data_IF_390166519725
#
_entry.id   IF_390166519725
#
_cell.length_a   1.000
_cell.length_b   1.000
_cell.length_c   1.000
_cell.angle_alpha   90.00
_cell.angle_beta   90.00
_cell.angle_gamma   90.00
#
_symmetry.space_group_name_H-M   'P 1'
#
loop_
_entity.id
_entity.type
_entity.pdbx_description
1 polymer ?
#
# COMPACT_ATOMS: atom_id res chain seq x y z
N UNK A 1 14.81 20.51 -9.50
CA UNK A 1 16.16 20.34 -8.03
C UNK A 1 16.53 18.80 -8.37
N UNK A 2 18.00 18.42 -7.76
CA UNK A 2 18.58 17.56 -7.37
C UNK A 2 18.13 16.69 -5.99
N UNK A 3 17.98 15.18 -6.63
CA UNK A 3 17.49 14.65 -5.18
C UNK A 3 18.30 13.11 -5.35
N UNK A 4 18.58 13.13 -4.30
CA UNK A 4 19.36 11.70 -3.70
C UNK A 4 18.70 10.70 -2.79
N UNK A 5 18.42 10.20 -4.02
CA UNK A 5 16.97 8.82 -3.56
C UNK A 5 17.81 7.68 -3.36
N UNK A 6 16.81 6.92 -2.03
CA UNK A 6 17.96 5.44 -1.10
C UNK A 6 16.40 5.09 -0.91
N UNK A 7 16.55 3.96 -1.06
CA UNK A 7 15.08 2.91 -0.80
C UNK A 7 16.19 1.50 0.34
N UNK A 8 16.09 1.76 1.49
CA UNK A 8 17.13 0.79 2.47
C UNK A 8 16.32 -0.65 2.87
N UNK A 9 15.09 -0.98 2.17
CA UNK A 9 14.50 -2.10 2.56
C UNK A 9 14.52 -2.96 0.88
N UNK A 10 13.82 -2.14 0.09
CA UNK A 10 13.95 -2.88 -1.41
C UNK A 10 14.90 -1.37 -2.18
N UNK A 11 15.36 -1.73 -2.66
CA UNK A 11 16.31 -1.06 -3.83
C UNK A 11 15.35 -0.99 -5.36
N UNK A 12 15.13 -0.32 -5.69
CA UNK A 12 14.66 0.20 -6.86
C UNK A 12 13.93 -1.09 -7.93
N UNK A 13 15.81 -1.06 -8.06
CA UNK A 13 15.95 -2.37 -9.01
C UNK A 13 15.58 -4.09 -8.36
N UNK A 14 14.89 -4.05 -7.56
CA UNK A 14 14.64 -5.45 -6.51
C UNK A 14 13.45 -6.29 -7.64
N UNK A 15 14.03 -7.45 -7.73
CA UNK A 15 13.36 -8.34 -8.24
C UNK A 15 11.81 -8.71 -8.06
N UNK A 16 11.30 -8.70 -7.01
CA UNK A 16 10.10 -9.15 -6.14
C UNK A 16 9.38 -8.07 -6.03
N UNK A 17 8.36 -8.44 -7.08
CA UNK A 17 7.19 -7.11 -6.74
C UNK A 17 6.36 -6.71 -5.00
N UNK A 18 5.96 -5.74 -4.67
CA UNK A 18 5.60 -5.61 -3.23
C UNK A 18 4.84 -3.92 -3.43
N UNK A 19 4.16 -3.91 -2.58
CA UNK A 19 3.09 -2.46 -2.42
C UNK A 19 4.27 -1.11 -2.42
N UNK A 20 5.80 -1.47 -1.08
CA UNK A 20 5.99 -0.77 -0.75
C UNK A 20 6.89 -0.31 -1.96
N UNK A 21 7.60 -1.16 -2.80
CA UNK A 21 8.39 -1.29 -3.90
C UNK A 21 7.77 -0.37 -5.40
N UNK A 22 6.46 -0.46 -5.02
CA UNK A 22 5.68 0.42 -6.42
C UNK A 22 5.26 1.42 -5.60
N UNK A 23 5.04 2.06 -4.52
CA UNK A 23 5.17 3.38 -4.01
C UNK A 23 6.59 3.83 -3.91
N UNK A 24 7.69 2.83 -3.78
CA UNK A 24 8.81 3.90 -3.99
C UNK A 24 9.39 4.47 -5.37
N UNK A 25 9.10 3.21 -6.26
CA UNK A 25 8.64 3.65 -7.73
C UNK A 25 7.82 4.82 -8.42
N UNK A 26 6.86 4.94 -7.53
CA UNK A 26 6.09 5.89 -8.25
C UNK A 26 6.33 7.31 -7.22
N UNK A 27 7.03 7.53 -6.38
CA UNK A 27 7.28 8.61 -5.48
C UNK A 27 8.63 9.03 -6.84
N UNK A 28 10.13 8.24 -7.28
CA UNK A 28 11.04 8.36 -8.34
C UNK A 28 10.27 9.60 -9.09
N UNK A 29 8.91 8.43 -9.85
CA UNK A 29 9.04 8.90 -11.49
C UNK A 29 7.89 10.22 -10.68
N UNK A 30 6.91 10.26 -9.84
CA UNK A 30 6.03 11.18 -9.64
C UNK A 30 7.17 12.80 -9.77
N UNK A 31 8.17 12.78 -8.81
CA UNK A 31 9.23 13.60 -8.99
C UNK A 31 10.42 14.01 -10.23
N UNK A 32 10.02 13.15 -10.87
CA UNK A 32 10.92 13.16 -12.15
C UNK A 32 9.23 13.73 -13.19
N UNK A 33 8.69 13.37 -13.42
CA UNK A 33 7.45 14.00 -14.09
C UNK A 33 7.66 15.51 -13.48
N UNK A 34 7.71 15.83 -12.68
CA UNK A 34 7.71 17.41 -11.77
C UNK A 34 8.78 18.47 -12.31
N UNK A 35 9.94 17.86 -12.70
CA UNK A 35 11.11 18.23 -13.51
C UNK A 35 12.43 18.42 -11.76
N UNK A 36 12.20 17.40 -11.12
CA UNK A 36 13.02 16.97 -10.47
C UNK A 36 13.99 16.03 -10.99
N UNK A 37 15.58 16.00 -10.92
CA UNK A 37 16.30 14.75 -11.01
C UNK A 37 16.48 13.60 -9.84
N UNK A 38 15.62 13.30 -9.83
CA UNK A 38 14.99 12.23 -8.50
C UNK A 38 16.35 10.23 -9.07
N UNK A 39 17.38 10.81 -8.70
CA UNK A 39 17.53 9.38 -8.73
C UNK A 39 18.55 8.56 -7.34
N UNK A 40 18.22 7.44 -7.69
CA UNK A 40 18.97 6.13 -6.38
C UNK A 40 20.50 6.26 -6.45
N UNK A 41 20.81 6.84 -5.36
CA UNK A 41 22.20 7.03 -5.08
C UNK A 41 22.90 5.59 -4.89
N UNK A 42 22.08 4.78 -3.96
CA UNK A 42 22.45 3.28 -3.64
C UNK A 42 21.79 2.30 -3.57
N UNK A 43 22.29 1.21 -4.06
CA UNK A 43 21.36 0.07 -4.25
C UNK A 43 21.59 -0.75 -3.34
N UNK A 44 21.54 -0.47 -1.87
CA UNK A 44 21.89 -1.22 -0.78
C UNK A 44 20.70 -1.75 -0.12
N UNK A 45 20.83 -2.91 0.22
CA UNK A 45 19.59 -3.33 1.26
C UNK A 45 20.01 -3.54 2.81
N UNK A 46 19.18 -2.75 3.47
CA UNK A 46 20.33 -2.92 4.76
C UNK A 46 18.99 -3.41 5.89
N UNK A 47 18.42 -4.50 5.29
CA UNK A 47 17.83 -5.49 6.16
C UNK A 47 18.80 -6.58 7.08
N UNK A 48 18.76 -6.24 8.12
CA UNK A 48 19.73 -7.04 9.02
C UNK A 48 21.16 -7.17 9.03
N UNK A 49 21.61 -6.04 8.37
CA UNK A 49 22.65 -5.94 7.56
C UNK A 49 23.97 -5.81 9.18
N UNK A 50 23.28 -5.57 10.45
CA UNK A 50 24.65 -5.43 11.71
C UNK A 50 24.23 -6.89 12.46
N UNK A 51 23.42 -7.90 12.03
CA UNK A 51 23.80 -9.45 12.33
C UNK A 51 24.97 -9.92 12.38
N UNK A 52 25.83 -9.58 10.93
CA UNK A 52 26.93 -10.11 10.42
C UNK A 52 28.25 -9.08 10.13
N UNK A 53 29.18 -9.83 10.55
CA UNK A 53 30.77 -8.87 10.39
C UNK A 53 30.21 -8.54 8.56
N UNK A 54 29.94 -9.27 7.73
CA UNK A 54 29.96 -8.75 6.21
C UNK A 54 29.14 -7.89 5.87
N UNK A 55 28.24 -7.72 6.81
CA UNK A 55 27.12 -6.65 6.57
C UNK A 55 27.68 -5.78 6.84
N UNK A 56 28.20 -5.47 7.63
CA UNK A 56 28.54 -4.56 8.18
C UNK A 56 30.43 -3.46 7.17
N UNK A 57 30.90 -4.85 6.83
CA UNK A 57 31.73 -4.38 5.47
C UNK A 57 31.30 -4.02 4.29
N UNK A 58 29.90 -4.51 4.09
CA UNK A 58 29.30 -4.15 2.52
C UNK A 58 28.30 -2.29 3.09
N UNK A 59 28.46 -2.70 4.39
CA UNK A 59 27.58 -0.99 4.67
C UNK A 59 28.59 0.36 4.52
N UNK A 60 29.58 0.24 5.06
CA UNK A 60 30.89 0.91 4.80
C UNK A 60 31.90 1.39 3.61
N UNK A 61 31.29 -0.57 2.33
CA UNK A 61 31.81 -0.30 1.53
C UNK A 61 30.52 1.14 0.78
N UNK A 62 29.50 0.59 0.81
CA UNK A 62 28.43 1.54 0.15
C UNK A 62 28.30 2.76 0.60
N UNK A 63 28.40 3.27 2.03
CA UNK A 63 28.59 4.37 2.41
C UNK A 63 29.74 5.42 1.54
N UNK A 64 31.14 4.78 1.37
CA UNK A 64 31.65 5.22 0.72
C UNK A 64 31.88 5.62 -0.59
N UNK A 65 30.85 4.35 -1.38
CA UNK A 65 30.40 4.57 -3.20
C UNK A 65 29.48 5.12 -3.04
N UNK A 66 28.35 5.18 -2.29
CA UNK A 66 27.63 6.56 -2.23
C UNK A 66 27.82 8.12 -1.54
N UNK A 67 28.73 7.90 -1.12
CA UNK A 67 29.40 9.19 -1.11
C UNK A 67 30.00 9.74 -1.85
N UNK A 68 31.00 9.11 -2.55
CA UNK A 68 31.60 9.67 -3.93
C UNK A 68 30.71 10.05 -5.06
N UNK A 69 29.22 9.40 -5.34
CA UNK A 69 28.17 9.21 -6.13
C UNK A 69 27.70 10.76 -5.79
N UNK A 70 27.45 10.98 -4.51
CA UNK A 70 26.24 11.25 -4.10
C UNK A 70 27.14 12.99 -4.43
N UNK A 71 28.83 13.18 -3.94
CA UNK A 71 29.69 14.61 -4.62
C UNK A 71 29.84 14.88 -5.75
N UNK A 72 29.66 13.85 -7.10
CA UNK A 72 29.73 14.16 -8.57
C UNK A 72 27.60 14.31 -8.78
N UNK A 73 27.05 13.72 -8.13
CA UNK A 73 25.98 14.22 -8.49
C UNK A 73 25.23 15.62 -7.95
N UNK A 74 25.65 16.18 -6.97
CA UNK A 74 25.76 17.60 -6.09
C UNK A 74 24.21 17.42 -5.66
N UNK A 75 23.35 16.87 -4.94
CA UNK A 75 21.98 16.88 -4.46
C UNK A 75 21.73 18.18 -3.57
N UNK A 76 20.53 18.88 -3.60
CA UNK A 76 20.29 19.94 -2.91
C UNK A 76 19.26 19.51 -1.88
N UNK A 77 18.91 17.91 -1.98
CA UNK A 77 18.74 17.00 -0.74
C UNK A 77 18.84 15.56 -1.12
N UNK A 78 18.61 14.75 0.34
CA UNK A 78 18.70 13.68 0.40
C UNK A 78 17.29 13.09 1.26
N UNK A 79 16.64 12.28 0.37
CA UNK A 79 15.63 11.17 0.49
C UNK A 79 15.51 10.32 0.42
N UNK A 80 15.30 9.18 1.68
CA UNK A 80 15.22 8.22 2.26
C UNK A 80 13.40 8.10 1.84
N UNK A 81 13.16 6.62 1.51
CA UNK A 81 11.80 5.85 1.49
C UNK A 81 12.04 4.36 2.26
N UNK A 82 11.37 4.60 3.25
CA UNK A 82 10.68 3.37 4.38
C UNK A 82 11.90 2.77 5.23
N UNK A 83 12.67 4.03 5.97
CA UNK A 83 13.52 3.44 7.26
C UNK A 83 12.63 3.04 8.26
N UNK A 84 13.31 1.96 8.96
CA UNK A 84 12.35 1.04 9.98
C UNK A 84 13.77 -0.23 10.68
N UNK A 85 13.21 -0.67 11.77
CA UNK A 85 14.06 -1.42 12.90
C UNK A 85 14.40 -2.72 11.68
N UNK A 86 13.96 -2.80 10.85
CA UNK A 86 14.73 -4.31 9.78
C UNK A 86 15.60 -3.33 9.22
N UNK A 87 15.40 -2.27 8.49
CA UNK A 87 16.17 -1.70 7.42
C UNK A 87 16.38 -0.61 7.67
N UNK A 88 17.42 -0.27 8.86
CA UNK A 88 17.36 1.94 9.34
C UNK A 88 18.65 2.30 8.07
N UNK A 89 18.22 3.22 8.17
CA UNK A 89 19.16 4.15 7.03
C UNK A 89 20.01 4.44 8.04
N UNK A 90 21.48 3.92 7.73
CA UNK A 90 22.53 4.48 8.16
C UNK A 90 23.45 5.21 7.30
N UNK A 91 23.30 5.15 6.16
CA UNK A 91 23.86 6.51 4.93
C UNK A 91 23.62 7.34 5.14
N UNK A 92 22.18 7.86 4.66
CA UNK A 92 21.31 9.63 4.85
C UNK A 92 22.40 10.27 5.81
N UNK A 93 21.81 9.47 7.10
CA UNK A 93 22.17 10.55 7.95
C UNK A 93 23.80 11.06 7.64
N UNK A 94 24.87 10.27 7.75
CA UNK A 94 26.01 10.49 7.27
C UNK A 94 26.30 11.10 6.28
N UNK A 95 25.80 10.92 5.01
CA UNK A 95 26.23 11.76 3.79
C UNK A 95 25.52 12.80 3.38
N UNK A 96 24.52 13.22 4.14
CA UNK A 96 23.54 14.40 4.03
C UNK A 96 24.68 15.61 5.22
N UNK A 97 24.89 14.69 5.97
CA UNK A 97 25.54 15.82 7.29
C UNK A 97 26.99 16.58 6.68
N UNK A 98 27.91 15.29 5.84
CA UNK A 98 29.38 15.44 5.08
C UNK A 98 28.95 16.43 3.90
N UNK A 99 27.72 16.37 3.58
CA UNK A 99 27.24 17.15 1.86
C UNK A 99 26.50 18.71 2.54
N UNK A 100 26.55 18.67 3.67
CA UNK A 100 25.96 20.01 4.42
C UNK A 100 24.50 20.47 4.00
N UNK A 101 23.93 19.28 3.10
CA UNK A 101 22.60 18.96 2.63
C UNK A 101 21.21 18.60 3.64
N UNK A 102 19.83 19.11 3.08
CA UNK A 102 18.85 18.43 4.14
C UNK A 102 18.59 16.77 4.12
N UNK A 103 18.51 16.63 4.82
CA UNK A 103 18.09 14.29 5.10
C UNK A 103 16.39 14.76 5.70
N UNK A 104 16.07 13.81 4.70
CA UNK A 104 14.54 14.32 4.24
C UNK A 104 13.86 12.55 4.53
N UNK A 105 13.16 12.10 5.20
CA UNK A 105 12.62 10.85 5.23
C UNK A 105 10.79 10.64 4.52
N UNK A 106 10.62 9.69 4.09
CA UNK A 106 9.34 9.57 3.62
C UNK A 106 8.95 7.95 4.18
N UNK A 107 7.80 7.90 4.61
CA UNK A 107 7.55 6.48 5.23
C UNK A 107 7.97 5.77 6.46
N UNK A 108 9.01 6.86 6.90
CA UNK A 108 9.63 6.01 8.21
C UNK A 108 8.61 5.63 9.60
N UNK A 109 8.96 4.24 9.95
CA UNK A 109 8.80 3.64 11.44
C UNK A 109 9.11 4.04 12.38
N UNK A 110 8.17 4.16 13.76
CA UNK A 110 8.69 4.32 14.62
C UNK A 110 7.87 3.45 15.73
N UNK A 111 8.13 2.15 16.21
CA UNK A 111 7.59 1.37 17.29
C UNK A 111 8.45 1.17 18.44
N UNK A 112 8.08 1.83 19.61
CA UNK A 112 8.82 1.57 20.89
C UNK A 112 8.65 0.04 21.48
N UNK A 113 7.43 -0.47 21.01
CA UNK A 113 7.41 -1.96 21.40
C UNK A 113 8.69 -2.81 20.74
N UNK A 114 9.69 -2.58 19.78
CA UNK A 114 10.77 -3.07 19.05
C UNK A 114 12.20 -2.84 19.86
N UNK A 115 11.83 -1.37 20.84
CA UNK A 115 12.83 -1.36 21.90
C UNK A 115 13.38 -2.68 23.18
N UNK A 116 12.00 -3.46 23.36
CA UNK A 116 11.71 -4.08 24.25
C UNK A 116 12.30 -5.69 23.80
N UNK A 117 12.24 -5.73 22.52
CA UNK A 117 12.45 -7.05 21.76
C UNK A 117 14.02 -7.28 21.54
N UNK A 118 14.95 -8.18 22.17
CA UNK A 118 16.25 -8.33 22.08
C UNK A 118 16.87 -8.30 20.61
N UNK A 119 16.27 -9.20 19.65
CA UNK A 119 16.33 -9.44 18.57
C UNK A 119 16.42 -8.32 17.50
N UNK A 120 14.81 -6.96 17.65
CA UNK A 120 15.12 -5.88 17.12
C UNK A 120 15.74 -4.55 17.76
N UNK A 121 16.03 -4.87 18.91
CA UNK A 121 16.38 -3.80 19.85
C UNK A 121 17.09 -2.81 18.87
N UNK A 122 18.74 -3.28 18.97
CA UNK A 122 19.62 -2.46 17.63
C UNK A 122 19.60 -2.15 16.28
N UNK A 123 18.33 -2.65 15.92
CA UNK A 123 17.66 -2.08 15.04
C UNK A 123 16.58 -0.78 15.34
N UNK A 124 15.91 -0.57 16.36
CA UNK A 124 15.60 0.32 16.76
C UNK A 124 16.21 1.27 17.13
N UNK A 125 17.80 0.94 17.64
CA UNK A 125 18.60 2.55 18.02
C UNK A 125 18.79 3.04 16.76
N UNK A 126 19.41 2.19 15.96
CA UNK A 126 19.75 2.80 15.01
C UNK A 126 18.84 3.80 13.49
N UNK A 127 17.63 2.92 13.59
CA UNK A 127 16.59 3.79 12.86
C UNK A 127 15.67 5.03 13.28
N UNK A 128 16.04 5.15 15.21
CA UNK A 128 15.83 6.50 16.02
C UNK A 128 16.91 7.70 15.34
N UNK A 129 18.37 6.70 15.38
CA UNK A 129 19.17 7.77 14.92
C UNK A 129 18.87 8.81 13.65
N UNK A 130 18.60 7.92 12.99
CA UNK A 130 17.72 8.54 11.50
C UNK A 130 16.89 9.08 11.92
N UNK A 131 15.91 8.93 12.08
CA UNK A 131 14.70 9.95 12.50
C UNK A 131 14.72 11.31 13.07
N UNK A 132 16.33 10.98 14.63
CA UNK A 132 16.38 12.31 15.30
C UNK A 132 17.57 13.33 14.20
N UNK A 133 17.79 12.68 13.33
CA UNK A 133 18.87 13.30 12.41
C UNK A 133 18.24 14.26 11.08
N UNK A 134 17.36 13.80 10.67
CA UNK A 134 16.03 13.89 10.11
C UNK A 134 15.63 15.31 9.92
N UNK A 135 15.89 16.17 9.12
CA UNK A 135 15.00 17.86 8.62
C UNK A 135 13.71 17.61 9.00
N UNK A 136 13.07 16.71 8.03
CA UNK A 136 11.56 16.37 7.74
C UNK A 136 11.06 15.13 7.85
N UNK A 137 10.14 14.89 8.21
CA UNK A 137 9.44 13.45 7.89
C UNK A 137 8.08 13.04 7.32
N UNK A 138 8.54 12.57 6.11
CA UNK A 138 6.73 12.54 5.36
C UNK A 138 6.12 10.91 5.99
N UNK A 139 5.02 10.77 6.02
CA UNK A 139 4.27 9.70 5.83
C UNK A 139 2.61 9.49 5.56
N UNK A 140 2.57 8.50 5.21
CA UNK A 140 1.13 8.37 4.35
C UNK A 140 0.13 7.28 5.15
N UNK A 141 0.76 7.48 6.71
CA UNK A 141 -0.04 6.25 7.22
C UNK A 141 -0.43 7.22 8.60
N UNK A 142 -1.84 7.44 9.06
CA UNK A 142 -1.92 8.12 10.43
C UNK A 142 -1.18 7.93 11.50
N UNK A 143 -1.72 5.96 12.01
CA UNK A 143 -0.87 5.17 13.26
C UNK A 143 0.49 5.72 12.93
N UNK A 144 1.56 5.67 12.06
CA UNK A 144 3.04 6.20 11.42
C UNK A 144 2.96 7.53 11.76
N UNK A 145 2.61 8.76 11.66
CA UNK A 145 2.19 10.04 12.44
C UNK A 145 2.11 10.18 13.48
N UNK A 146 1.45 9.13 13.81
CA UNK A 146 1.25 9.19 15.70
C UNK A 146 2.31 9.11 16.61
N UNK A 147 2.66 8.03 15.95
CA UNK A 147 3.94 7.22 16.32
C UNK A 147 5.67 8.41 16.12
N UNK A 148 5.12 8.95 14.98
CA UNK A 148 6.32 10.16 14.81
C UNK A 148 6.33 11.03 15.67
N UNK A 149 5.27 11.45 16.40
CA UNK A 149 4.97 12.63 17.26
C UNK A 149 5.85 12.33 18.60
N UNK A 150 5.89 10.80 19.13
CA UNK A 150 6.33 10.59 20.06
C UNK A 150 7.52 10.59 20.31
N UNK A 151 8.95 11.56 18.99
CA UNK A 151 10.36 11.50 19.10
C UNK A 151 10.17 12.76 17.86
N UNK A 152 9.39 13.36 17.07
CA UNK A 152 9.88 14.60 16.21
C UNK A 152 8.46 15.51 16.59
N UNK A 153 8.72 16.98 17.13
CA UNK A 153 7.77 17.78 16.59
C UNK A 153 6.74 17.71 15.66
N UNK A 154 5.75 18.04 15.82
CA UNK A 154 4.72 17.87 14.65
C UNK A 154 4.86 18.73 13.73
N UNK A 155 5.58 20.00 13.66
CA UNK A 155 6.24 21.00 12.32
C UNK A 155 7.71 19.87 11.60
N UNK A 156 7.85 19.22 11.86
CA UNK A 156 8.72 18.34 11.64
C UNK A 156 8.13 16.85 10.59
N UNK A 157 6.61 16.68 10.74
CA UNK A 157 6.18 15.98 10.36
C UNK A 157 4.86 16.39 9.18
N UNK A 158 5.07 15.81 7.94
CA UNK A 158 3.80 16.09 7.02
C UNK A 158 3.12 14.86 6.72
N UNK A 159 1.68 14.33 7.11
CA UNK A 159 0.90 13.58 6.31
C UNK A 159 1.02 13.99 4.87
N UNK A 160 1.48 13.08 4.04
CA UNK A 160 0.94 12.97 2.89
C UNK A 160 0.14 11.50 2.49
N UNK A 161 -1.17 12.07 2.26
CA UNK A 161 -2.94 11.06 1.86
C UNK A 161 -1.98 10.07 1.05
N UNK A 162 -2.34 8.79 1.33
CA UNK A 162 -2.08 7.62 0.50
C UNK A 162 -3.15 7.67 -1.00
N UNK A 163 -2.61 7.28 -2.21
CA UNK A 163 -3.35 7.71 -3.11
C UNK A 163 -3.24 6.61 -4.70
N UNK A 164 -3.41 6.71 -5.35
CA UNK A 164 -3.23 6.37 -7.16
C UNK A 164 -2.93 7.02 -8.05
N UNK A 165 -2.46 6.60 -9.11
CA UNK A 165 -2.67 7.28 -10.28
C UNK A 165 -4.02 7.36 -10.73
N UNK A 166 -5.62 8.19 -10.68
CA UNK A 166 -6.46 7.52 -11.69
C UNK A 166 -6.88 7.32 -12.85
N UNK A 167 -5.85 7.41 -13.28
CA UNK A 167 -5.46 7.37 -14.90
C UNK A 167 -5.14 5.73 -15.20
N UNK A 168 -4.43 4.78 -14.46
CA UNK A 168 -4.32 3.66 -14.23
C UNK A 168 -5.65 2.68 -13.77
N UNK A 169 -6.04 3.71 -13.43
CA UNK A 169 -7.70 2.71 -12.77
C UNK A 169 -8.97 3.11 -13.24
N UNK A 170 -9.66 3.32 -14.77
CA UNK A 170 -10.93 3.96 -15.30
C UNK A 170 -11.48 2.89 -15.56
N UNK A 171 -12.65 2.95 -15.15
CA UNK A 171 -14.19 2.20 -14.96
C UNK A 171 -14.50 1.85 -16.66
N UNK A 172 -14.29 0.83 -17.30
CA UNK A 172 -14.47 0.71 -18.87
C UNK A 172 -16.06 -1.00 -18.73
N UNK A 173 -16.87 -0.11 -19.14
CA UNK A 173 -18.15 -1.09 -18.97
C UNK A 173 -17.66 -2.40 -20.04
N UNK A 174 -17.15 -1.89 -21.32
CA UNK A 174 -17.08 -2.84 -22.05
C UNK A 174 -15.76 -3.85 -21.83
N UNK A 175 -15.01 -3.39 -21.04
CA UNK A 175 -13.64 -4.58 -20.56
C UNK A 175 -14.08 -5.30 -19.17
N UNK A 176 -15.17 -4.35 -18.28
CA UNK A 176 -16.13 -5.47 -17.62
C UNK A 176 -16.99 -6.50 -18.21
N UNK A 177 -17.68 -6.70 -18.98
CA UNK A 177 -18.53 -7.42 -19.93
C UNK A 177 -17.66 -8.41 -20.36
N UNK A 178 -16.51 -8.07 -20.91
CA UNK A 178 -15.24 -9.33 -21.55
C UNK A 178 -15.44 -10.12 -20.20
N UNK A 179 -14.96 -9.61 -19.14
CA UNK A 179 -14.58 -10.54 -17.99
C UNK A 179 -15.68 -11.42 -17.53
N UNK A 180 -16.82 -10.24 -17.87
CA UNK A 180 -18.06 -11.53 -16.98
C UNK A 180 -18.38 -12.62 -18.62
N UNK A 181 -18.11 -12.05 -19.26
CA UNK A 181 -18.14 -13.11 -20.61
C UNK A 181 -17.20 -14.19 -20.56
N UNK A 182 -15.96 -13.80 -20.57
CA UNK A 182 -14.63 -14.58 -20.13
C UNK A 182 -14.77 -15.86 -19.36
N UNK A 183 -15.64 -15.41 -18.08
CA UNK A 183 -15.75 -16.37 -16.87
C UNK A 183 -17.58 -16.93 -16.82
N UNK A 184 -18.18 -16.34 -17.78
CA UNK A 184 -19.72 -17.23 -17.82
C UNK A 184 -20.35 -17.14 -16.46
N UNK A 185 -20.21 -15.58 -16.48
CA UNK A 185 -20.68 -15.20 -15.03
C UNK A 185 -22.38 -14.40 -15.78
N UNK A 186 -23.46 -14.98 -15.04
CA UNK A 186 -24.70 -14.66 -15.75
C UNK A 186 -25.09 -12.97 -14.95
N UNK A 187 -25.62 -12.72 -16.26
CA UNK A 187 -26.35 -11.14 -15.96
C UNK A 187 -26.88 -10.73 -14.30
N UNK A 188 -27.74 -11.87 -13.76
CA UNK A 188 -28.56 -12.18 -12.54
C UNK A 188 -27.86 -12.78 -11.33
N UNK A 189 -26.75 -13.02 -11.57
CA UNK A 189 -25.86 -12.95 -10.79
C UNK A 189 -25.09 -11.56 -9.54
N UNK A 190 -24.62 -11.30 -8.74
CA UNK A 190 -24.23 -10.56 -8.16
C UNK A 190 -22.73 -10.83 -8.36
N UNK A 191 -21.41 -10.29 -8.67
CA UNK A 191 -20.41 -10.58 -9.04
C UNK A 191 -19.47 -9.90 -8.13
N UNK A 192 -18.76 -10.07 -7.21
CA UNK A 192 -18.13 -10.07 -5.85
C UNK A 192 -16.48 -10.47 -6.66
N UNK A 193 -15.74 -9.37 -6.39
CA UNK A 193 -14.27 -9.22 -6.45
C UNK A 193 -13.65 -8.90 -5.64
N UNK A 194 -12.38 -10.16 -5.54
CA UNK A 194 -11.40 -9.81 -4.35
C UNK A 194 -10.31 -9.69 -4.91
N UNK A 195 -9.08 -9.20 -4.35
CA UNK A 195 -7.70 -9.14 -4.95
C UNK A 195 -6.81 -9.72 -3.99
N UNK A 196 -6.13 -10.60 -3.66
CA UNK A 196 -4.80 -10.96 -2.63
C UNK A 196 -3.55 -11.59 -2.94
N UNK A 197 -2.66 -11.75 -3.47
CA UNK A 197 -1.80 -12.67 -3.26
C UNK A 197 -1.96 -13.73 -2.28
N UNK A 198 -1.89 -15.12 -2.62
CA UNK A 198 -2.08 -15.86 -1.56
C UNK A 198 -1.08 -16.76 -0.69
N UNK A 199 -0.50 -15.72 0.40
CA UNK A 199 0.04 -15.92 1.23
C UNK A 199 -0.19 -16.61 2.42
N UNK A 200 1.07 -17.31 2.89
CA UNK A 200 0.83 -18.35 4.36
C UNK A 200 0.85 -17.06 5.29
N UNK A 201 0.32 -16.11 5.48
CA UNK A 201 0.19 -14.79 6.70
C UNK A 201 -1.15 -14.26 6.62
N UNK A 202 -1.29 -12.70 6.95
CA UNK A 202 -2.37 -12.06 7.06
C UNK A 202 -3.05 -12.41 5.41
N UNK A 203 -2.78 -12.40 4.60
CA UNK A 203 -3.23 -12.62 3.52
C UNK A 203 -4.15 -13.94 3.26
N UNK A 204 -4.19 -14.83 3.78
CA UNK A 204 -4.58 -16.27 3.38
C UNK A 204 -5.83 -15.97 4.95
N UNK A 205 -5.19 -15.51 5.76
CA UNK A 205 -6.37 -15.08 7.11
C UNK A 205 -7.34 -14.45 6.72
N UNK A 206 -7.44 -13.03 5.74
CA UNK A 206 -8.13 -12.44 4.86
C UNK A 206 -8.95 -12.92 4.18
N UNK A 207 -8.59 -13.84 3.22
CA UNK A 207 -9.41 -14.74 2.46
C UNK A 207 -10.07 -15.90 3.22
N UNK A 208 -9.51 -16.47 4.16
CA UNK A 208 -10.58 -17.52 4.99
C UNK A 208 -11.64 -16.55 5.95
N UNK A 209 -11.52 -15.81 6.28
CA UNK A 209 -12.02 -14.84 6.79
C UNK A 209 -13.56 -14.32 5.31
N UNK A 210 -12.91 -14.04 4.43
CA UNK A 210 -13.90 -13.81 3.26
C UNK A 210 -14.99 -15.09 2.58
N UNK A 211 -14.26 -15.78 2.91
CA UNK A 211 -14.76 -17.17 2.34
C UNK A 211 -15.59 -17.71 3.31
N UNK A 212 -15.28 -17.46 4.40
CA UNK A 212 -16.44 -17.68 5.54
C UNK A 212 -17.63 -16.93 5.78
N UNK A 213 -17.37 -15.52 5.50
CA UNK A 213 -18.65 -14.81 5.48
C UNK A 213 -19.17 -15.16 4.22
N UNK A 214 -18.96 -15.35 3.41
CA UNK A 214 -19.80 -15.96 2.06
C UNK A 214 -20.46 -16.88 2.55
N UNK A 215 -19.97 -18.26 3.35
CA UNK A 215 -20.65 -18.97 3.65
C UNK A 215 -22.17 -18.65 4.49
N UNK A 216 -22.01 -17.93 4.96
CA UNK A 216 -22.61 -17.20 5.99
C UNK A 216 -23.80 -16.43 5.15
N UNK A 217 -23.29 -15.96 4.44
CA UNK A 217 -24.02 -15.03 3.52
C UNK A 217 -25.02 -15.90 2.33
N UNK A 218 -25.08 -17.23 1.99
CA UNK A 218 -24.99 -18.42 1.14
C UNK A 218 -26.20 -18.67 2.18
N UNK A 219 -26.91 -18.30 3.18
CA UNK A 219 -27.77 -19.45 3.72
C UNK A 219 -29.14 -18.31 3.50
N UNK A 220 -28.68 -17.21 3.08
CA UNK A 220 -30.01 -16.48 2.96
C UNK A 220 -29.68 -15.66 1.95
N UNK A 221 -28.87 -16.01 0.72
CA UNK A 221 -28.21 -15.50 -0.33
C UNK A 221 -27.61 -16.36 -1.75
N UNK A 222 -28.59 -16.87 -2.84
CA UNK A 222 -27.82 -17.68 -3.46
C UNK A 222 -27.34 -17.27 -4.61
N UNK A 223 -27.41 -15.67 -4.97
CA UNK A 223 -27.46 -15.29 -6.49
C UNK A 223 -25.90 -14.76 -6.67
N UNK A 224 -24.89 -15.07 -6.44
CA UNK A 224 -23.59 -14.38 -6.13
C UNK A 224 -22.13 -15.33 -6.87
N UNK A 225 -21.47 -14.70 -7.47
CA UNK A 225 -20.73 -15.28 -7.34
C UNK A 225 -18.97 -14.76 -6.91
N UNK A 226 -18.38 -15.16 -6.44
CA UNK A 226 -16.95 -14.51 -6.14
C UNK A 226 -16.07 -14.89 -7.06
N UNK A 227 -15.26 -13.84 -7.59
CA UNK A 227 -14.27 -13.84 -8.97
C UNK A 227 -12.69 -13.35 -7.66
N UNK A 228 -12.12 -14.33 -7.55
CA UNK A 228 -10.75 -14.20 -6.80
C UNK A 228 -9.55 -13.75 -7.82
N UNK A 229 -8.86 -12.89 -8.17
CA UNK A 229 -7.86 -12.74 -8.52
C UNK A 229 -6.21 -12.61 -7.31
N UNK A 230 -5.87 -13.68 -8.15
CA UNK A 230 -4.67 -14.27 -6.92
C UNK A 230 -4.35 -15.47 -7.27
N UNK A 231 -2.79 -15.24 -6.80
CA UNK A 231 -2.09 -16.86 -6.68
C UNK A 231 -0.73 -16.24 -5.62
N UNK A 232 -0.37 -17.56 -5.49
CA UNK A 232 0.59 -17.73 -4.33
C UNK A 232 0.63 -19.39 -3.95
N UNK A 233 1.52 -19.52 -2.74
CA UNK A 233 1.44 -20.70 -2.53
C UNK A 233 0.28 -21.21 -1.71
N UNK A 234 -0.22 -20.60 -1.13
CA UNK A 234 -1.82 -21.45 -0.36
C UNK A 234 -2.79 -21.25 -1.35
N UNK A 235 -2.94 -21.27 -2.11
CA UNK A 235 -3.75 -21.20 -3.33
C UNK A 235 -4.75 -22.90 -3.88
N UNK A 236 -3.75 -23.61 -2.95
CA UNK A 236 -4.27 -24.75 -3.29
C UNK A 236 -5.30 -25.19 -2.03
N UNK A 237 -4.87 -24.70 -0.39
CA UNK A 237 -5.40 -24.45 0.33
C UNK A 237 -7.14 -23.34 0.32
N UNK A 238 -6.30 -22.58 -0.25
CA UNK A 238 -7.76 -21.52 -0.50
C UNK A 238 -8.85 -22.24 -1.53
N UNK A 239 -8.60 -22.81 -2.52
CA UNK A 239 -9.21 -23.85 -3.77
C UNK A 239 -9.99 -24.69 -2.81
N UNK A 240 -9.06 -25.56 -1.98
CA UNK A 240 -10.25 -26.72 -1.58
C UNK A 240 -11.26 -25.96 -0.19
N UNK A 241 -10.86 -24.88 0.16
CA UNK A 241 -12.06 -24.34 1.42
C UNK A 241 -12.95 -23.35 0.56
N UNK A 242 -12.15 -23.20 -0.89
CA UNK A 242 -13.73 -22.60 -1.17
C UNK A 242 -14.39 -23.47 -2.14
N UNK A 243 -14.52 -24.79 -2.26
CA UNK A 243 -14.93 -25.51 -3.04
C UNK A 243 -15.76 -26.40 -1.53
N UNK A 244 -15.41 -26.78 -0.20
CA UNK A 244 -16.15 -27.17 0.94
C UNK A 244 -17.39 -26.43 1.35
N UNK A 245 -17.05 -24.49 1.31
CA UNK A 245 -17.87 -23.74 1.90
C UNK A 245 -18.81 -23.18 0.77
N UNK A 246 -18.50 -22.85 -0.49
CA UNK A 246 -19.20 -22.05 -1.63
C UNK A 246 -19.35 -23.05 -2.92
N UNK A 247 -19.23 -24.19 -2.76
CA UNK A 247 -19.24 -25.29 -4.11
C UNK A 247 -19.94 -24.50 -4.80
N UNK A 248 -19.22 -24.44 -6.52
CA UNK A 248 -19.38 -24.10 -7.71
C UNK A 248 -19.68 -22.34 -7.35
N UNK A 249 -19.27 -21.52 -6.47
CA UNK A 249 -19.84 -20.08 -6.46
C UNK A 249 -18.03 -19.15 -6.46
N UNK A 250 -16.93 -20.19 -6.66
CA UNK A 250 -16.19 -19.35 -6.46
C UNK A 250 -15.15 -19.68 -7.81
N UNK A 251 -14.77 -18.18 -8.65
CA UNK A 251 -13.77 -18.74 -9.85
C UNK A 251 -12.66 -17.72 -9.21
N UNK A 252 -11.60 -18.67 -9.96
CA UNK A 252 -10.66 -18.48 -9.53
C UNK A 252 -9.68 -17.62 -10.79
N UNK A 253 -9.63 -16.47 -11.00
CA UNK A 253 -8.63 -15.95 -12.29
C UNK A 253 -7.32 -15.90 -12.37
N UNK A 254 -6.62 -16.96 -11.06
CA UNK A 254 -5.60 -16.65 -11.08
C UNK A 254 -4.59 -15.29 -11.06
N UNK A 255 -3.60 -15.73 -11.23
CA UNK A 255 -2.43 -14.25 -11.22
C UNK A 255 -2.79 -13.28 -12.02
N UNK A 256 -3.47 -12.02 -12.13
CA UNK A 256 -3.84 -11.25 -12.67
C UNK A 256 -2.64 -10.06 -13.21
N UNK A 257 -2.25 -9.51 -13.72
CA UNK A 257 -0.98 -8.28 -13.99
C UNK A 257 -2.17 -6.81 -13.62
N UNK A 258 -1.51 -6.14 -13.02
CA UNK A 258 -1.66 -5.13 -12.07
C UNK A 258 -2.54 -4.01 -13.55
N UNK A 259 -2.50 -4.06 -14.64
CA UNK A 259 -2.74 -3.08 -15.44
C UNK A 259 -3.85 -3.45 -16.46
N UNK A 260 -4.21 -4.90 -15.94
CA UNK A 260 -5.69 -5.91 -15.42
C UNK A 260 -6.57 -5.77 -15.11
N UNK A 261 -6.20 -5.05 -14.27
CA UNK A 261 -7.19 -5.64 -12.87
C UNK A 261 -8.25 -4.03 -13.27
N UNK A 262 -8.29 -3.13 -14.04
CA UNK A 262 -9.26 -2.26 -13.68
C UNK A 262 -10.48 -3.04 -14.78
N UNK A 263 -10.36 -3.78 -15.75
CA UNK A 263 -11.15 -4.68 -16.47
C UNK A 263 -11.99 -5.40 -15.35
N UNK A 264 -11.62 -6.02 -14.11
CA UNK A 264 -11.96 -6.94 -12.74
C UNK A 264 -12.57 -5.95 -12.41
N UNK A 265 -12.48 -4.85 -11.45
CA UNK A 265 -12.95 -3.73 -11.20
C UNK A 265 -14.16 -3.57 -11.74
N UNK A 266 -13.97 -2.96 -12.49
CA UNK A 266 -15.49 -2.64 -13.70
C UNK A 266 -16.78 -3.87 -14.28
N UNK A 267 -16.38 -5.20 -13.93
CA UNK A 267 -17.19 -6.56 -14.18
C UNK A 267 -18.04 -6.48 -12.79
N UNK A 268 -17.06 -5.61 -11.74
CA UNK A 268 -17.49 -5.98 -9.78
C UNK A 268 -19.09 -5.40 -9.65
N UNK A 269 -19.75 -6.04 -9.18
CA UNK A 269 -20.80 -5.23 -8.60
C UNK A 269 -20.60 -4.55 -6.99
N UNK A 270 -19.63 -5.08 -6.52
CA UNK A 270 -18.86 -4.65 -5.09
C UNK A 270 -17.25 -5.85 -5.17
N UNK A 271 -16.37 -4.88 -4.68
CA UNK A 271 -15.33 -5.32 -4.04
C UNK A 271 -15.34 -5.83 -2.41
N UNK A 272 -15.17 -7.17 -2.16
CA UNK A 272 -15.14 -7.55 -0.45
C UNK A 272 -13.42 -8.21 -0.63
N UNK A 273 -12.92 -6.96 0.38
CA UNK A 273 -11.38 -7.61 1.60
C UNK A 273 -11.60 -7.29 2.81
N UNK A 274 -11.65 -8.13 3.48
CA UNK A 274 -11.10 -7.71 4.93
C UNK A 274 -9.96 -7.06 5.51
N UNK A 275 -9.00 -7.15 4.59
CA UNK A 275 -7.98 -6.19 5.13
C UNK A 275 -7.11 -6.39 5.95
N UNK A 276 -7.08 -7.59 6.66
CA UNK A 276 -6.45 -8.51 7.98
C UNK A 276 -5.13 -8.16 7.33
N UNK A 277 -4.44 -7.20 8.56
CA UNK A 277 -2.78 -6.80 8.41
C UNK A 277 -2.39 -6.07 7.52
N UNK A 278 -3.42 -5.19 6.61
CA UNK A 278 -2.78 -4.28 5.93
C UNK A 278 -2.53 -3.15 6.40
N UNK A 279 -1.79 -2.36 6.04
CA UNK A 279 -1.13 -1.41 6.48
C UNK A 279 -2.23 0.13 6.05
N UNK A 280 -2.51 -0.15 4.18
CA UNK A 280 -3.60 0.43 3.84
C UNK A 280 -4.37 0.46 2.62
N UNK A 281 -3.72 -0.96 2.06
CA UNK A 281 -4.41 -1.90 1.01
C UNK A 281 -5.16 -0.95 0.20
N UNK A 282 -4.04 -0.79 -1.13
CA UNK A 282 -4.04 -0.57 -1.88
C UNK A 282 -5.13 -0.55 -3.38
N UNK A 283 -5.37 -2.19 -3.46
CA UNK A 283 -6.80 -2.37 -3.92
C UNK A 283 -7.99 -2.07 -3.42
N UNK A 284 -8.19 -1.37 -2.43
CA UNK A 284 -9.26 -0.81 -2.00
C UNK A 284 -9.29 0.79 -3.18
N UNK A 285 -8.21 1.37 -3.23
CA UNK A 285 -8.12 2.75 -3.60
C UNK A 285 -8.08 2.24 -5.41
N UNK A 286 -7.87 1.04 -5.54
CA UNK A 286 -8.23 0.37 -7.03
C UNK A 286 -9.66 0.65 -7.47
N UNK A 287 -10.28 -0.88 -6.53
CA UNK A 287 -11.45 -0.99 -7.01
C UNK A 287 -12.29 0.46 -6.96
N UNK A 288 -12.19 0.91 -6.06
CA UNK A 288 -12.57 2.90 -6.04
C UNK A 288 -12.80 3.43 -7.07
N UNK A 289 -11.46 3.38 -7.35
CA UNK A 289 -11.19 4.09 -8.75
C UNK A 289 -12.37 3.84 -9.88
N UNK A 290 -12.16 2.44 -9.85
CA UNK A 290 -13.71 2.12 -11.23
C UNK A 290 -14.64 1.69 -10.82
N UNK A 291 -15.06 3.01 -9.67
CA UNK A 291 -16.59 3.16 -9.53
C UNK A 291 -17.30 1.40 -8.90
N UNK A 292 -15.90 0.88 -8.02
CA UNK A 292 -16.64 -0.55 -7.14
C UNK A 292 -16.55 -0.06 -5.83
N UNK A 293 -18.11 -0.43 -5.43
CA UNK A 293 -18.20 -0.36 -3.66
C UNK A 293 -17.24 -1.11 -3.29
N UNK A 294 -16.78 -0.49 -1.80
CA UNK A 294 -15.84 -1.60 -1.01
C UNK A 294 -16.91 -2.35 0.18
N UNK A 295 -16.51 -3.48 0.91
CA UNK A 295 -17.01 -4.09 1.68
C UNK A 295 -15.39 -4.73 2.53
N UNK A 296 -15.44 -4.17 3.33
CA UNK A 296 -14.09 -4.13 4.41
C UNK A 296 -14.09 -4.42 5.71
N UNK A 297 -13.05 -4.61 6.60
CA UNK A 297 -12.94 -4.35 8.23
C UNK A 297 -12.66 -3.28 8.72
N UNK A 298 -13.05 -2.98 9.81
CA UNK A 298 -12.72 -1.69 9.99
C UNK A 298 -11.84 -1.67 11.08
N UNK A 299 -10.39 -1.87 10.46
CA UNK A 299 -9.18 -2.53 11.02
C UNK A 299 -7.80 -1.35 10.98
N UNK A 300 -6.70 -1.36 11.37
CA UNK A 300 -5.58 -0.75 10.88
C UNK A 300 -5.68 0.26 10.08
N UNK A 301 -4.87 0.12 8.97
CA UNK A 301 -5.13 1.61 7.43
C UNK A 301 -6.14 1.48 6.72
N UNK A 302 -7.33 0.21 6.74
CA UNK A 302 -8.26 0.47 6.22
C UNK A 302 -9.60 1.78 6.08
N UNK A 303 -9.61 2.59 7.40
CA UNK A 303 -10.39 3.48 7.05
C UNK A 303 -9.86 4.72 6.79
N UNK A 304 -8.68 4.56 6.23
CA UNK A 304 -7.97 5.23 6.15
C UNK A 304 -8.14 5.76 4.10
N UNK A 305 -8.84 4.98 3.63
CA UNK A 305 -8.34 4.34 2.22
C UNK A 305 -10.18 3.96 1.65
N UNK A 306 -11.08 3.92 2.70
CA UNK A 306 -12.04 3.33 2.38
C UNK A 306 -12.91 4.71 4.07
N UNK A 307 -14.07 5.04 2.76
CA UNK A 307 -14.88 5.73 3.87
C UNK A 307 -16.11 5.33 3.70
N UNK A 308 -16.68 4.88 4.92
CA UNK A 308 -17.82 4.70 5.42
C UNK A 308 -19.35 5.25 4.87
N UNK A 309 -20.04 4.49 4.42
CA UNK A 309 -21.34 4.88 3.84
C UNK A 309 -20.94 5.60 2.81
N UNK A 310 -19.88 6.17 2.29
CA UNK A 310 -19.59 7.01 0.97
C UNK A 310 -18.70 6.52 0.00
N UNK A 311 -17.92 5.59 0.50
CA UNK A 311 -17.20 4.71 -0.57
C UNK A 311 -17.21 3.49 -0.59
N UNK A 312 -17.49 3.04 0.54
CA UNK A 312 -18.01 1.23 1.15
C UNK A 312 -18.46 1.14 2.44
N UNK A 313 -18.25 0.04 2.48
CA UNK A 313 -18.86 -0.83 3.99
C UNK A 313 -17.86 -1.00 5.04
N UNK A 314 -17.66 -0.42 5.87
CA UNK A 314 -17.08 -0.67 7.17
C UNK A 314 -17.16 -1.33 8.25
N UNK A 315 -16.85 -2.67 8.34
CA UNK A 315 -17.68 -3.47 9.98
C UNK A 315 -16.78 -3.73 10.79
N UNK A 316 -16.72 -3.54 11.88
CA UNK A 316 -15.99 -4.25 13.05
C UNK A 316 -15.68 -6.03 12.66
N UNK A 317 -14.17 -6.35 13.15
CA UNK A 317 -13.90 -7.87 12.64
C UNK A 317 -14.51 -9.00 13.50
N UNK A 318 -14.97 -8.35 14.82
CA UNK A 318 -15.23 -9.63 15.86
C UNK A 318 -16.84 -10.03 16.28
N UNK A 319 -17.58 -8.75 14.96
CA UNK A 319 -19.25 -9.55 15.17
C UNK A 319 -19.21 -10.47 14.17
N UNK A 320 -19.83 -11.64 14.93
CA UNK A 320 -19.98 -12.40 13.89
C UNK A 320 -21.28 -12.54 13.02
N UNK A 321 -20.97 -12.33 11.28
CA UNK A 321 -21.65 -12.39 10.00
C UNK A 321 -21.85 -10.45 9.71
N UNK A 322 -20.98 -9.69 10.68
CA UNK A 322 -21.11 -8.34 10.28
C UNK A 322 -20.48 -8.16 8.54
N UNK A 323 -19.56 -8.71 8.27
CA UNK A 323 -19.20 -8.58 6.68
C UNK A 323 -20.10 -9.16 5.48
N UNK A 324 -21.14 -10.38 5.98
CA UNK A 324 -21.90 -11.18 5.22
C UNK A 324 -22.95 -10.37 5.06
N UNK A 325 -23.23 -9.19 6.07
CA UNK A 325 -24.62 -8.73 6.37
C UNK A 325 -24.10 -7.79 4.97
N UNK A 326 -23.11 -6.79 5.94
CA UNK A 326 -22.72 -6.03 4.91
C UNK A 326 -22.86 -6.26 3.53
N UNK A 327 -22.21 -7.08 3.48
CA UNK A 327 -22.55 -7.55 1.44
C UNK A 327 -23.64 -7.90 1.06
N UNK A 328 -24.63 -8.70 1.94
CA UNK A 328 -25.87 -9.04 1.48
C UNK A 328 -26.86 -7.71 1.01
N UNK A 329 -26.86 -6.27 2.03
CA UNK A 329 -26.95 -4.90 2.11
C UNK A 329 -26.66 -4.53 0.35
N UNK A 330 -25.50 -4.81 0.21
CA UNK A 330 -24.94 -3.99 -1.28
C UNK A 330 -25.61 -5.09 -2.27
N UNK A 331 -26.07 -6.28 -1.97
CA UNK A 331 -27.06 -7.08 -2.98
C UNK A 331 -28.12 -7.16 -3.03
N UNK A 332 -28.94 -6.51 -1.88
CA UNK A 332 -30.37 -6.46 -1.93
C UNK A 332 -30.63 -4.85 -2.38
N UNK A 333 -29.42 -3.67 -1.64
CA UNK A 333 -29.86 -2.38 -1.43
C UNK A 333 -29.32 -1.45 -3.18
N UNK A 334 -29.83 -1.61 -3.96
CA UNK A 334 -29.13 -1.52 -5.25
C UNK A 334 -28.53 0.13 -5.51
N UNK A 335 -29.60 0.78 -4.61
CA UNK A 335 -29.79 2.55 -4.64
C UNK A 335 -28.38 3.05 -3.95
N UNK A 336 -28.37 2.34 -2.61
CA UNK A 336 -27.19 2.45 -1.58
C UNK A 336 -26.00 1.96 -2.45
N UNK A 337 -25.65 0.63 -3.57
CA UNK A 337 -24.91 0.55 -4.11
C UNK A 337 -24.06 1.43 -5.02
N UNK A 338 -25.44 1.84 -6.04
CA UNK A 338 -25.36 2.92 -7.09
C UNK A 338 -24.56 3.90 -6.82
N UNK A 339 -25.45 4.73 -5.02
CA UNK A 339 -24.84 5.90 -4.47
C UNK A 339 -23.13 5.93 -4.46
N UNK A 340 -22.56 4.87 -3.84
CA UNK A 340 -21.26 4.34 -3.19
C UNK A 340 -20.24 4.26 -4.59
N UNK A 341 -20.61 3.27 -5.38
CA UNK A 341 -20.17 3.53 -6.66
C UNK A 341 -19.79 4.87 -7.45
N UNK A 342 -20.90 6.07 -7.00
CA UNK A 342 -20.91 7.36 -7.78
C UNK A 342 -19.79 7.97 -7.37
N UNK A 343 -19.52 7.96 -5.75
CA UNK A 343 -19.19 9.00 -4.59
C UNK A 343 -17.32 8.42 -5.13
N UNK A 344 -17.14 6.81 -5.13
CA UNK A 344 -16.03 6.32 -5.17
C UNK A 344 -14.93 6.86 -6.04
N UNK A 345 -14.97 6.85 -7.12
CA UNK A 345 -14.26 7.79 -8.07
C UNK A 345 -14.03 9.40 -7.90
N UNK A 346 -14.72 10.11 -7.34
CA UNK A 346 -14.97 11.45 -6.94
C UNK A 346 -13.58 11.87 -5.82
N UNK A 347 -14.05 10.24 -4.59
CA UNK A 347 -13.06 10.44 -3.58
C UNK A 347 -12.12 9.90 -3.72
N UNK A 348 -11.46 9.39 -4.94
CA UNK A 348 -10.05 8.75 -5.54
C UNK A 348 -9.51 10.24 -6.03
N UNK A 349 -10.17 11.11 -7.15
CA UNK A 349 -9.81 12.28 -7.44
C UNK A 349 -9.78 13.12 -6.87
N UNK A 350 -10.67 13.58 -6.23
CA UNK A 350 -10.03 14.51 -4.95
C UNK A 350 -9.33 14.47 -3.78
N UNK A 351 -9.36 13.44 -2.97
CA UNK A 351 -8.48 13.11 -1.61
C UNK A 351 -7.78 12.30 -1.66
N UNK A 352 -7.59 11.31 -3.30
CA UNK A 352 -7.03 10.32 -3.00
C UNK A 352 -5.72 10.06 -4.60
N UNK A 353 -5.31 11.41 -5.38
CA UNK A 353 -4.82 11.44 -6.52
C UNK A 353 -3.13 11.86 -5.83
N UNK A 354 -2.74 10.43 -6.65
CA UNK A 354 -1.24 10.75 -6.20
C UNK A 354 -0.29 11.83 -7.35
N UNK A 355 -0.46 12.69 -8.20
CA UNK A 355 -0.82 13.95 -8.75
C UNK A 355 -0.13 15.00 -7.74
N UNK A 356 -1.59 15.48 -7.03
CA UNK A 356 -1.81 16.34 -6.39
C UNK A 356 -0.99 15.83 -4.75
N UNK A 357 -0.76 14.71 -4.37
CA UNK A 357 -0.10 14.50 -2.97
C UNK A 357 1.48 14.67 -3.34
N UNK A 358 1.63 14.18 -4.81
CA UNK A 358 3.06 14.01 -4.87
C UNK A 358 3.77 15.37 -5.20
N UNK A 359 2.44 16.41 -5.63
CA UNK A 359 3.02 17.87 -5.86
C UNK A 359 3.13 19.11 -4.54
N UNK A 360 2.41 18.52 -3.55
CA UNK A 360 2.58 18.48 -2.43
C UNK A 360 4.13 18.53 -1.63
N UNK A 361 3.87 17.18 -1.74
CA UNK A 361 5.68 16.96 -1.66
C UNK A 361 6.71 17.26 -1.96
N UNK A 362 6.46 17.54 -3.04
CA UNK A 362 7.56 18.41 -4.37
C UNK A 362 7.34 19.50 -3.48
N UNK A 363 6.66 20.60 -3.26
CA UNK A 363 6.52 21.93 -2.71
C UNK A 363 7.63 21.71 -1.56
N UNK A 364 6.84 20.98 -0.47
CA UNK A 364 7.53 21.02 0.97
C UNK A 364 8.96 20.60 0.53
N UNK A 365 9.50 19.74 -0.07
CA UNK A 365 10.86 19.44 -0.75
C UNK A 365 11.76 20.57 -0.92
N UNK A 366 11.84 21.37 -1.86
CA UNK A 366 11.44 21.97 -2.34
C UNK A 366 12.18 23.24 -1.30
N UNK A 367 11.25 23.35 -0.60
CA UNK A 367 11.44 24.57 0.82
C UNK A 367 12.15 24.27 1.43
N UNK A 368 12.51 22.87 2.31
CA UNK A 368 13.52 22.14 2.73
C UNK A 368 15.08 22.08 2.33
N UNK A 369 14.83 22.07 1.11
CA UNK A 369 15.98 22.32 -0.21
C UNK A 369 16.53 24.20 0.15
N UNK A 370 15.64 24.87 0.07
CA UNK A 370 16.13 26.45 0.14
C UNK A 370 15.90 26.83 -1.52
N UNK A 371 14.71 26.37 -1.63
CA UNK A 371 14.41 26.34 -3.25
C UNK A 371 13.48 27.61 -3.34
N UNK A 372 13.36 28.40 -3.51
CA UNK A 372 11.67 28.99 -3.99
C UNK A 372 11.76 29.20 -5.32
#
# INVERSE_FOLDING_TARGET
>A
MKIAYYCPNKPLAHPLPSGDLTIARGIQQALNALGHDCREIVAFRSRWFWKTGQGWLEAAARLVAAYRKAVRFRPDLWLTYHSYYKSPDVLGPLISRLLNIPYVLFQPMYSTRRRKQSHTRFGFYLNRMALKACRHAFTNNIDDLEALHRILPSRRTTYVPPGIFPEEFQYSAEAGLAVRKRYGIPKNQTLIVTAAMLRADVKFESISYLLNSLALLRQTHDKFMLLLCGDGPMAGEVRSMADNLLPGSVIFAGRVERKQMPAYYSAADLFAFPGIGESLGMVFLEAQACGCPVVALDIAGVPQVVKHDETGLLVPKDEGGAMAMAIGELIDNHQLRKKLAGNSPRFISQQRNLHQNYSMLSEKLQELAGIH
#
